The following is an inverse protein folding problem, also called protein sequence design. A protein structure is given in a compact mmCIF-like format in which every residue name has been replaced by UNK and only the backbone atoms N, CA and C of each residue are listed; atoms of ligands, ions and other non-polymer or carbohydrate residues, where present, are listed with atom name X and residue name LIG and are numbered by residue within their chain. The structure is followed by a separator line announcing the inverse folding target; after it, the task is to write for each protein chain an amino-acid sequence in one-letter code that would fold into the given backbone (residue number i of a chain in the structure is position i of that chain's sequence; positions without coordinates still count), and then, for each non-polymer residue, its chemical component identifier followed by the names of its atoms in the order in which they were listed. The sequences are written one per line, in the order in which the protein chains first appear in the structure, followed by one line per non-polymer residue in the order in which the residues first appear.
data_IF_609593288143
#
_entry.id   IF_609593288143
#
_cell.length_a   1.000
_cell.length_b   1.000
_cell.length_c   1.000
_cell.angle_alpha   90.00
_cell.angle_beta   90.00
_cell.angle_gamma   90.00
#
_symmetry.space_group_name_H-M   'P 1'
#
loop_
_entity.id
_entity.type
_entity.pdbx_description
1 polymer ?
#
# COMPACT_ATOMS: atom_id res chain seq x y z
N UNK A 1 -10.19 -1.67 15.94
CA UNK A 1 -11.41 -2.35 15.68
C UNK A 1 -11.09 -2.52 14.02
N UNK A 2 -11.21 -3.78 13.83
CA UNK A 2 -11.40 -4.23 12.15
C UNK A 2 -12.61 -4.87 11.55
N UNK A 3 -13.40 -4.56 10.75
CA UNK A 3 -14.41 -4.74 9.52
C UNK A 3 -13.62 -5.26 8.32
N UNK A 4 -14.69 -5.94 8.01
CA UNK A 4 -14.18 -6.29 6.52
C UNK A 4 -16.16 -7.43 5.67
N UNK A 5 -15.63 -7.14 4.67
CA UNK A 5 -17.01 -7.84 3.81
C UNK A 5 -17.00 -9.34 4.33
N UNK A 6 -16.35 -9.98 3.96
CA UNK A 6 -16.46 -11.43 4.86
C UNK A 6 -15.55 -11.22 6.43
N UNK A 7 -16.64 -12.41 7.00
CA UNK A 7 -16.22 -12.55 8.37
C UNK A 7 -14.99 -13.53 8.43
N UNK A 8 -13.85 -13.89 7.62
CA UNK A 8 -12.96 -14.81 7.46
C UNK A 8 -12.03 -14.42 8.08
N UNK A 9 -11.39 -12.79 7.39
CA UNK A 9 -10.18 -11.80 7.65
C UNK A 9 -10.65 -11.83 9.00
N UNK A 10 -11.80 -11.28 9.37
CA UNK A 10 -11.75 -10.28 10.81
C UNK A 10 -11.78 -11.49 12.27
N UNK A 11 -12.04 -12.44 11.52
CA UNK A 11 -11.97 -13.43 12.84
C UNK A 11 -10.24 -13.74 12.59
N UNK A 12 -9.64 -14.23 11.64
CA UNK A 12 -8.15 -13.83 11.82
C UNK A 12 -7.12 -12.86 12.14
N UNK A 13 -7.47 -11.66 12.33
CA UNK A 13 -6.84 -10.48 12.47
C UNK A 13 -7.45 -10.54 14.67
N UNK A 14 -8.88 -10.90 14.47
CA UNK A 14 -8.97 -10.91 16.27
C UNK A 14 -8.62 -11.98 16.78
N UNK A 15 -7.92 -12.98 16.37
CA UNK A 15 -6.93 -14.02 17.18
C UNK A 15 -5.49 -13.58 17.13
N UNK A 16 -5.31 -12.37 16.69
CA UNK A 16 -3.98 -11.21 16.50
C UNK A 16 -3.95 -9.78 18.01
N UNK A 17 -5.41 -10.12 18.49
CA UNK A 17 -5.60 -8.99 19.31
C UNK A 17 -6.42 -7.57 19.15
N UNK A 18 -7.10 -7.91 17.57
CA UNK A 18 -8.24 -7.09 17.45
C UNK A 18 -9.57 -7.14 17.65
N UNK A 19 -9.77 -6.03 17.59
CA UNK A 19 -11.98 -5.98 18.02
C UNK A 19 -12.25 -6.26 16.98
N UNK A 20 -13.04 -6.91 16.59
CA UNK A 20 -14.05 -7.67 15.52
C UNK A 20 -15.28 -6.91 15.78
N UNK A 21 -15.73 -6.79 14.32
CA UNK A 21 -16.52 -5.95 14.34
C UNK A 21 -17.51 -6.17 13.03
N UNK A 22 -18.55 -6.88 12.77
CA UNK A 22 -19.16 -7.79 11.67
C UNK A 22 -20.02 -6.87 10.77
N UNK A 23 -20.17 -5.14 10.88
CA UNK A 23 -21.26 -4.54 10.56
C UNK A 23 -20.55 -3.08 11.02
N UNK A 24 -21.08 -1.69 10.25
CA UNK A 24 -20.74 -0.79 10.33
C UNK A 24 -21.02 -0.06 11.44
N UNK A 25 -22.15 -0.58 12.20
CA UNK A 25 -22.50 0.12 13.47
C UNK A 25 -21.65 -0.35 14.47
N UNK A 26 -21.50 -1.77 14.52
CA UNK A 26 -20.62 -2.29 15.41
C UNK A 26 -19.24 -1.30 15.54
N UNK A 27 -18.63 -1.07 13.96
CA UNK A 27 -17.47 -0.51 13.66
C UNK A 27 -17.30 0.69 14.45
N UNK A 28 -18.02 1.35 13.78
CA UNK A 28 -18.23 2.41 14.40
C UNK A 28 -18.67 3.20 16.18
N UNK A 29 -19.59 2.28 16.49
CA UNK A 29 -19.24 2.60 17.91
C UNK A 29 -18.29 1.63 18.87
N UNK A 30 -17.42 1.07 18.80
CA UNK A 30 -16.15 0.73 19.05
C UNK A 30 -14.94 1.61 19.06
N UNK A 31 -15.03 2.60 18.47
CA UNK A 31 -14.05 3.56 17.86
C UNK A 31 -14.39 4.95 18.93
N UNK A 32 -13.34 5.65 19.67
CA UNK A 32 -13.25 6.44 20.34
C UNK A 32 -13.32 7.80 19.17
N UNK A 33 -13.62 8.80 19.72
CA UNK A 33 -13.19 9.73 19.23
C UNK A 33 -12.11 10.89 19.48
N UNK A 34 -11.98 11.53 18.34
CA UNK A 34 -11.60 11.75 17.00
C UNK A 34 -11.54 10.07 16.14
N UNK A 35 -12.25 10.20 16.05
CA UNK A 35 -11.61 8.47 14.95
C UNK A 35 -10.95 8.68 13.87
N UNK A 36 -10.38 7.32 13.80
CA UNK A 36 -9.24 7.22 12.84
C UNK A 36 -9.63 6.51 12.39
N UNK A 37 -9.79 6.07 10.66
CA UNK A 37 -10.82 5.16 9.84
C UNK A 37 -9.97 4.69 8.98
N UNK A 38 -9.18 3.76 8.45
CA UNK A 38 -8.13 3.22 7.46
C UNK A 38 -8.61 2.23 6.83
N UNK A 39 -9.29 2.60 5.56
CA UNK A 39 -9.13 2.09 3.95
C UNK A 39 -8.46 1.15 3.62
N UNK A 40 -9.00 -0.37 2.97
CA UNK A 40 -7.67 -1.16 2.45
C UNK A 40 -8.91 -1.61 1.32
N UNK A 41 -9.06 -0.73 0.23
CA UNK A 41 -10.05 -1.51 -0.55
C UNK A 41 -9.26 -1.15 -2.10
N UNK A 42 -9.82 -2.03 -2.88
CA UNK A 42 -9.75 -1.90 -4.49
C UNK A 42 -10.29 -0.47 -5.20
N UNK A 43 -9.38 0.20 -5.52
CA UNK A 43 -9.68 1.75 -6.15
C UNK A 43 -10.65 1.77 -7.24
N UNK A 44 -10.94 2.94 -7.17
CA UNK A 44 -12.49 2.82 -8.08
C UNK A 44 -13.99 2.76 -7.32
N UNK A 45 -15.08 2.43 -7.77
CA UNK A 45 -15.78 2.68 -7.71
C UNK A 45 -16.15 1.86 -6.10
N UNK A 46 -15.58 0.71 -6.04
CA UNK A 46 -15.61 -0.12 -4.29
C UNK A 46 -15.17 1.08 -3.66
N UNK A 47 -14.11 1.76 -3.47
CA UNK A 47 -14.07 2.50 -2.55
C UNK A 47 -14.67 3.87 -2.28
N UNK A 48 -15.59 4.18 -3.49
CA UNK A 48 -16.80 5.35 -3.52
C UNK A 48 -17.71 4.99 -2.76
N UNK A 49 -18.38 3.73 -3.27
CA UNK A 49 -19.24 3.29 -2.35
C UNK A 49 -19.28 3.27 -0.91
N UNK A 50 -18.25 3.25 -0.53
CA UNK A 50 -18.04 2.26 0.61
C UNK A 50 -17.59 3.85 1.45
N UNK A 51 -17.08 5.00 1.08
CA UNK A 51 -16.78 6.17 1.33
C UNK A 51 -18.25 6.52 1.64
N UNK A 52 -19.48 6.29 0.54
CA UNK A 52 -20.37 6.93 0.67
C UNK A 52 -21.25 6.24 2.21
N UNK A 53 -21.44 4.83 2.23
CA UNK A 53 -21.65 3.93 3.18
C UNK A 53 -21.14 4.58 4.25
N UNK A 54 -19.58 4.89 4.97
CA UNK A 54 -19.33 5.31 6.42
C UNK A 54 -19.35 6.86 6.54
N UNK A 55 -20.22 7.38 5.06
CA UNK A 55 -19.78 8.85 5.52
C UNK A 55 -21.07 9.52 6.23
N UNK A 56 -22.44 9.07 7.05
CA UNK A 56 -23.32 9.29 7.92
C UNK A 56 -22.53 9.00 9.19
N UNK A 57 -21.53 8.12 9.33
CA UNK A 57 -21.21 7.74 11.02
C UNK A 57 -20.05 8.63 11.04
N UNK A 58 -19.50 9.37 10.34
CA UNK A 58 -18.30 10.58 10.56
C UNK A 58 -19.07 11.22 10.67
N UNK A 59 -18.39 12.14 11.57
CA UNK A 59 -18.42 13.18 12.73
C UNK A 59 -17.24 14.63 12.78
N UNK A 60 -17.45 15.42 12.46
CA UNK A 60 -16.19 16.69 12.82
C UNK A 60 -15.43 16.16 13.23
N UNK A 61 -14.01 16.30 12.92
CA UNK A 61 -12.64 15.86 13.89
C UNK A 61 -12.20 14.95 13.26
N UNK A 62 -12.88 13.64 12.71
CA UNK A 62 -12.39 12.38 12.44
C UNK A 62 -11.61 12.46 11.19
N UNK A 63 -10.68 11.13 10.76
CA UNK A 63 -9.84 10.91 9.97
C UNK A 63 -10.02 10.10 9.08
N UNK A 64 -10.57 10.03 7.67
CA UNK A 64 -10.09 9.11 7.34
C UNK A 64 -8.80 8.99 6.60
N UNK A 65 -8.30 7.74 5.80
CA UNK A 65 -6.76 7.52 5.31
C UNK A 65 -7.57 6.41 4.65
N UNK A 66 -7.26 7.20 2.92
CA UNK A 66 -7.33 5.77 2.42
C UNK A 66 -5.87 5.34 1.72
N UNK A 67 -6.09 4.00 2.33
CA UNK A 67 -4.70 3.54 1.78
C UNK A 67 -4.84 2.22 0.74
N UNK A 68 -5.74 2.50 -0.18
CA UNK A 68 -5.92 1.55 -1.37
C UNK A 68 -4.47 2.12 -2.50
N UNK A 69 -4.77 1.47 -3.43
CA UNK A 69 -3.92 2.29 -4.57
C UNK A 69 -4.72 2.60 -5.74
N UNK A 70 -5.12 4.20 -5.32
CA UNK A 70 -6.14 4.59 -5.75
C UNK A 70 -5.78 6.02 -6.53
N UNK A 71 -6.19 6.12 -7.85
CA UNK A 71 -6.21 7.28 -7.99
C UNK A 71 -6.16 8.52 -7.60
N UNK A 72 -4.67 9.55 -7.99
CA UNK A 72 -4.75 10.97 -6.60
C UNK A 72 -5.95 11.87 -7.12
N UNK A 73 -6.46 11.91 -8.40
CA UNK A 73 -7.35 12.87 -8.50
C UNK A 73 -8.94 12.44 -7.40
N UNK A 74 -9.02 11.15 -7.41
CA UNK A 74 -10.18 10.81 -6.60
C UNK A 74 -9.78 10.99 -4.79
N UNK A 75 -8.54 10.97 -4.99
CA UNK A 75 -7.91 11.90 -3.58
C UNK A 75 -8.37 13.11 -3.49
N UNK A 76 -8.16 14.00 -4.12
CA UNK A 76 -8.45 15.39 -4.01
C UNK A 76 -10.12 15.67 -4.51
N UNK A 77 -10.71 15.04 -4.82
CA UNK A 77 -11.83 15.12 -4.94
C UNK A 77 -13.00 14.58 -3.96
N UNK A 78 -12.44 13.42 -2.57
CA UNK A 78 -12.67 12.76 -1.87
C UNK A 78 -12.24 13.76 -0.56
N UNK A 79 -11.23 14.08 -0.35
CA UNK A 79 -10.89 15.40 0.35
C UNK A 79 -11.62 16.59 0.72
N UNK A 80 -12.17 17.24 -0.71
CA UNK A 80 -12.80 18.36 -0.71
C UNK A 80 -14.60 17.87 0.04
N UNK A 81 -15.14 16.82 -0.74
CA UNK A 81 -16.55 16.40 -0.17
C UNK A 81 -16.34 16.12 1.13
N UNK A 82 -15.07 15.76 1.75
CA UNK A 82 -15.47 15.08 3.27
C UNK A 82 -14.62 16.43 4.58
N UNK A 83 -14.00 17.64 3.51
CA UNK A 83 -13.64 18.68 4.22
C UNK A 83 -14.79 19.23 4.64
N UNK A 84 -16.21 19.91 3.77
CA UNK A 84 -17.34 20.18 4.10
C UNK A 84 -18.14 19.59 5.37
N UNK A 85 -17.33 18.32 5.73
CA UNK A 85 -18.05 17.58 7.26
C UNK A 85 -17.73 17.78 8.13
N UNK A 86 -16.30 18.65 7.74
CA UNK A 86 -15.58 18.48 8.57
C UNK A 86 -14.26 17.37 9.19
N UNK A 87 -14.60 16.45 7.81
CA UNK A 87 -14.19 15.52 8.24
C UNK A 87 -12.37 15.34 7.58
N UNK A 88 -11.31 15.38 8.18
CA UNK A 88 -9.91 15.37 7.44
C UNK A 88 -9.73 14.43 6.68
N UNK A 89 -8.60 14.28 5.89
CA UNK A 89 -8.75 13.11 4.87
C UNK A 89 -7.42 12.86 4.28
N UNK A 90 -6.45 12.00 4.41
CA UNK A 90 -5.08 11.60 3.98
C UNK A 90 -5.51 10.09 3.07
N UNK A 91 -4.67 10.73 1.75
CA UNK A 91 -4.12 9.71 1.27
C UNK A 91 -2.58 9.28 1.01
N UNK A 92 -2.67 7.58 1.39
CA UNK A 92 -1.57 7.08 1.71
C UNK A 92 -1.15 6.35 0.89
N UNK A 93 -0.53 6.37 -0.20
CA UNK A 93 0.04 4.90 -0.86
C UNK A 93 1.64 3.82 -0.70
N UNK A 94 0.95 2.62 -0.27
CA UNK A 94 1.41 1.96 0.20
C UNK A 94 2.38 1.32 -0.55
N UNK A 95 3.56 0.58 -0.46
CA UNK A 95 4.48 -0.33 -0.97
C UNK A 95 5.10 -0.94 -0.14
N UNK A 96 5.26 -2.30 -0.69
CA UNK A 96 5.85 -3.39 0.07
C UNK A 96 5.41 -4.77 -0.10
N UNK A 97 4.19 -5.22 -0.33
CA UNK A 97 3.06 -5.98 -0.57
C UNK A 97 3.29 -6.89 0.14
N UNK A 98 3.43 -8.39 0.05
CA UNK A 98 2.95 -9.55 0.82
C UNK A 98 3.89 -9.41 2.04
N UNK A 99 5.77 -8.99 1.83
CA UNK A 99 6.32 -8.83 2.56
C UNK A 99 6.39 -7.55 3.77
N UNK A 100 5.94 -6.38 3.26
CA UNK A 100 5.66 -5.07 3.87
C UNK A 100 4.83 -5.96 5.08
N UNK A 101 3.90 -6.55 5.14
CA UNK A 101 3.84 -7.34 6.55
C UNK A 101 4.68 -7.97 7.32
N UNK A 102 5.32 -8.20 6.98
CA UNK A 102 7.23 -8.78 7.66
C UNK A 102 8.22 -7.91 7.99
N UNK A 103 8.38 -7.65 7.55
CA UNK A 103 9.23 -6.10 7.25
C UNK A 103 9.38 -4.57 7.99
N UNK A 104 7.59 -3.92 7.56
CA UNK A 104 7.68 -2.86 7.59
C UNK A 104 7.13 -2.41 5.93
N UNK A 105 6.24 -1.19 6.12
CA UNK A 105 5.84 -0.74 4.78
C UNK A 105 6.52 0.61 4.13
N UNK A 106 6.59 1.11 3.06
CA UNK A 106 6.92 2.16 2.27
C UNK A 106 6.15 2.61 2.47
N UNK A 107 5.25 3.63 3.06
CA UNK A 107 4.54 5.08 2.89
C UNK A 107 4.46 6.41 2.45
N UNK A 108 3.56 6.76 1.49
CA UNK A 108 3.83 7.92 0.90
C UNK A 108 2.55 8.54 0.97
N UNK A 109 2.44 10.04 2.40
CA UNK A 109 1.26 10.11 2.79
C UNK A 109 0.75 11.76 1.99
N UNK A 110 0.06 12.14 1.67
CA UNK A 110 -0.70 13.25 1.58
C UNK A 110 -1.46 13.54 2.39
N UNK A 111 -2.39 14.94 2.55
CA UNK A 111 -3.48 15.42 2.70
C UNK A 111 -3.76 16.48 4.16
N UNK A 112 -4.18 16.41 5.32
CA UNK A 112 -4.18 17.23 5.97
C UNK A 112 -2.93 17.23 6.81
N UNK A 113 -2.29 18.23 6.50
CA UNK A 113 -0.61 18.13 8.20
C UNK A 113 -0.95 17.95 9.12
N UNK A 114 -2.45 18.97 10.18
CA UNK A 114 -2.51 18.22 11.10
C UNK A 114 -2.82 16.86 11.37
N UNK A 115 -3.87 16.51 10.39
CA UNK A 115 -4.11 15.08 10.53
C UNK A 115 -2.78 13.85 10.59
N UNK A 116 -2.19 14.26 9.48
CA UNK A 116 -1.18 13.65 9.35
C UNK A 116 -0.07 13.54 10.54
N UNK A 117 0.08 14.34 11.61
CA UNK A 117 0.78 14.39 12.69
C UNK A 117 -0.12 13.52 13.73
N UNK A 118 -0.99 13.94 13.71
CA UNK A 118 -2.14 12.63 14.43
C UNK A 118 -2.14 11.30 14.41
N UNK A 119 -1.65 10.93 12.94
CA UNK A 119 -1.98 9.52 12.92
C UNK A 119 -0.24 9.03 12.29
N UNK A 120 0.15 9.81 12.62
CA UNK A 120 1.91 9.49 13.02
C UNK A 120 2.59 8.34 13.38
N UNK A 121 2.21 7.93 14.69
CA UNK A 121 1.96 7.46 15.14
C UNK A 121 2.00 5.45 14.38
N UNK A 122 0.78 5.69 13.95
CA UNK A 122 0.08 4.80 13.42
C UNK A 122 0.80 4.32 11.79
N UNK A 123 1.52 5.55 11.48
CA UNK A 123 2.36 5.40 10.23
C UNK A 123 4.07 4.69 10.94
N UNK A 124 4.38 5.27 12.13
CA UNK A 124 5.54 4.76 12.04
C UNK A 124 5.55 3.46 12.42
N UNK A 125 4.63 2.35 13.05
CA UNK A 125 4.28 1.52 13.25
C UNK A 125 4.05 0.40 12.55
N UNK A 126 3.65 0.98 11.55
CA UNK A 126 3.50 0.32 10.07
C UNK A 126 4.86 0.31 9.01
N UNK A 127 5.42 1.43 9.39
CA UNK A 127 6.77 1.19 8.31
C UNK A 127 8.01 0.90 8.50
N UNK A 128 8.79 0.50 7.62
CA UNK A 128 9.88 0.13 7.95
C UNK A 128 10.71 1.51 8.61
N UNK A 129 12.08 1.30 9.39
CA UNK A 129 12.93 2.51 9.35
C UNK A 129 12.52 3.51 8.44
N UNK A 130 12.57 4.86 8.60
CA UNK A 130 12.56 5.98 7.45
C UNK A 130 11.22 5.41 6.38
N UNK A 131 10.76 4.54 6.52
CA UNK A 131 9.95 4.71 5.43
C UNK A 131 8.58 4.88 5.16
N UNK A 132 8.07 6.08 5.69
CA UNK A 132 6.98 6.74 5.73
C UNK A 132 7.44 8.31 5.80
N UNK A 133 6.75 9.26 4.52
CA UNK A 133 6.86 10.60 4.66
C UNK A 133 5.61 11.21 3.98
N UNK A 134 5.26 13.12 4.78
CA UNK A 134 4.38 13.82 4.17
C UNK A 134 4.70 13.98 2.38
N UNK A 135 4.16 13.98 2.07
CA UNK A 135 4.55 13.81 0.61
C UNK A 135 3.64 15.75 0.33
N UNK A 136 3.24 16.23 0.89
CA UNK A 136 1.90 17.13 0.88
C UNK A 136 0.78 17.47 0.80
N UNK A 137 0.08 18.27 0.30
CA UNK A 137 -1.11 18.56 0.09
C UNK A 137 -2.16 17.08 -0.47
N UNK A 138 -3.46 17.14 -0.32
CA UNK A 138 -4.46 15.70 -0.79
C UNK A 138 -4.42 15.32 -1.70
N UNK A 139 -3.81 13.84 -2.43
CA UNK A 139 -3.44 13.55 -3.53
C UNK A 139 -2.04 13.34 -3.96
N UNK A 140 -1.54 14.22 -2.87
CA UNK A 140 -0.06 13.69 -3.17
C UNK A 140 0.69 12.62 -3.04
N UNK A 141 0.36 11.94 -1.73
CA UNK A 141 0.45 10.58 -1.42
C UNK A 141 -0.16 9.42 -2.67
N UNK A 142 -0.81 9.67 -3.18
CA UNK A 142 -1.65 8.88 -4.32
C UNK A 142 -0.65 9.09 -5.61
N UNK A 143 -0.28 10.17 -5.58
CA UNK A 143 0.28 10.63 -7.15
C UNK A 143 1.79 10.15 -6.62
N UNK A 144 2.76 10.14 -5.63
CA UNK A 144 3.81 9.87 -5.31
C UNK A 144 3.95 8.48 -5.97
N UNK A 145 3.06 7.50 -5.17
CA UNK A 145 2.75 6.20 -5.09
C UNK A 145 2.28 5.81 -6.24
N UNK A 146 2.03 6.59 -7.79
CA UNK A 146 1.46 6.32 -9.21
C UNK A 146 2.56 6.59 -9.85
N UNK A 147 3.55 7.54 -9.86
CA UNK A 147 5.52 7.67 -10.31
C UNK A 147 6.28 6.60 -9.87
N UNK A 148 6.15 6.23 -8.74
CA UNK A 148 6.68 4.92 -7.74
C UNK A 148 6.29 3.65 -8.42
N UNK A 149 5.30 3.26 -9.24
CA UNK A 149 4.69 2.30 -9.43
C UNK A 149 5.29 2.17 -11.02
N UNK A 150 4.88 3.44 -11.75
CA UNK A 150 5.53 3.33 -13.31
C UNK A 150 7.10 3.55 -13.66
N UNK A 151 7.82 3.28 -12.45
CA UNK A 151 9.66 3.44 -12.28
C UNK A 151 9.38 1.73 -11.92
N UNK A 152 8.64 1.05 -11.16
CA UNK A 152 8.28 -0.37 -10.88
C UNK A 152 8.10 -1.23 -12.01
N UNK A 153 7.39 -0.62 -12.88
CA UNK A 153 6.82 -1.59 -14.18
C UNK A 153 8.05 -1.44 -14.94
N UNK A 154 8.69 -0.63 -15.19
CA UNK A 154 9.86 0.37 -16.10
C UNK A 154 11.00 -0.77 -15.61
N UNK A 155 11.10 -0.46 -14.37
CA UNK A 155 12.47 -1.45 -14.10
C UNK A 155 12.08 -3.11 -14.45
N UNK A 156 10.74 -3.77 -14.14
CA UNK A 156 10.51 -4.71 -14.22
C UNK A 156 10.78 -5.32 -15.79
N UNK A 157 10.53 -4.56 -16.41
CA UNK A 157 10.50 -4.84 -18.33
C UNK A 157 11.71 -4.63 -18.32
N UNK A 158 12.59 -3.80 -18.13
CA UNK A 158 13.59 -3.84 -18.09
C UNK A 158 14.68 -5.41 -17.46
N UNK A 159 14.15 -5.82 -16.59
CA UNK A 159 14.82 -6.88 -15.94
C UNK A 159 14.33 -8.35 -16.84
N UNK A 160 12.76 -8.05 -17.03
CA UNK A 160 12.33 -9.09 -17.79
C UNK A 160 13.07 -9.36 -19.59
N UNK A 161 13.49 -8.32 -20.06
CA UNK A 161 13.71 -8.61 -21.44
C UNK A 161 15.35 -9.13 -20.87
N UNK A 162 15.91 -8.26 -20.67
CA UNK A 162 17.35 -8.77 -19.91
C UNK A 162 17.62 -10.14 -19.96
N UNK A 163 16.47 -10.84 -18.71
CA UNK A 163 16.67 -12.31 -18.78
C UNK A 163 16.09 -12.70 -19.97
N UNK A 164 15.24 -12.49 -20.63
CA UNK A 164 14.77 -13.09 -22.20
C UNK A 164 15.98 -12.94 -22.92
N UNK A 165 17.36 -12.12 -23.20
CA UNK A 165 18.50 -11.88 -23.99
C UNK A 165 19.17 -12.88 -23.58
N UNK A 166 19.63 -13.35 -22.33
CA UNK A 166 20.26 -14.56 -21.45
C UNK A 166 20.07 -15.47 -22.20
N UNK A 167 18.87 -15.55 -21.97
CA UNK A 167 17.89 -17.47 -22.29
C UNK A 167 18.27 -17.21 -24.15
N UNK A 168 18.03 -16.72 -25.13
CA UNK A 168 18.29 -16.98 -26.19
C UNK A 168 19.62 -16.32 -26.68
N UNK A 169 20.68 -16.21 -25.17
CA UNK A 169 22.08 -15.80 -25.82
C UNK A 169 22.78 -17.57 -26.59
N UNK A 170 23.94 -17.17 -27.18
CA UNK A 170 24.69 -18.21 -27.51
C UNK A 170 25.20 -19.08 -26.18
N UNK A 171 25.33 -18.33 -25.16
CA UNK A 171 25.51 -18.82 -23.83
C UNK A 171 24.59 -19.51 -23.15
N UNK A 172 23.09 -19.77 -23.56
CA UNK A 172 22.23 -19.83 -23.19
C UNK A 172 22.00 -21.65 -22.37
N UNK A 173 22.70 -22.58 -23.06
CA UNK A 173 22.46 -23.82 -22.52
C UNK A 173 23.43 -23.68 -21.14
N UNK A 174 24.34 -22.83 -20.71
CA UNK A 174 25.23 -22.65 -19.54
C UNK A 174 24.68 -21.84 -18.41
N UNK A 175 23.37 -21.04 -18.88
CA UNK A 175 22.98 -19.64 -18.39
C UNK A 175 21.97 -20.40 -16.73
N UNK A 176 22.32 -20.10 -15.80
CA UNK A 176 21.36 -20.62 -14.84
C UNK A 176 21.00 -19.27 -14.04
N UNK A 177 19.08 -18.56 -14.37
CA UNK A 177 18.76 -17.43 -14.37
C UNK A 177 18.82 -17.02 -12.57
N UNK A 178 18.59 -18.34 -12.08
CA UNK A 178 18.56 -18.35 -10.37
C UNK A 178 20.17 -17.75 -10.11
N UNK A 179 21.46 -18.44 -10.67
CA UNK A 179 22.74 -17.68 -10.12
C UNK A 179 23.16 -16.66 -10.69
N UNK A 180 22.64 -16.15 -11.86
CA UNK A 180 22.79 -14.83 -12.16
C UNK A 180 21.39 -13.45 -11.22
N UNK A 181 20.87 -14.15 -11.16
CA UNK A 181 19.79 -12.79 -10.15
C UNK A 181 20.46 -12.95 -9.17
N UNK A 182 20.97 -13.75 -8.59
CA UNK A 182 21.33 -13.58 -7.09
C UNK A 182 22.89 -12.97 -7.37
N UNK A 183 23.97 -13.42 -7.67
CA UNK A 183 25.00 -12.63 -8.56
C UNK A 183 24.40 -11.08 -8.58
N UNK A 184 23.73 -10.66 -9.22
CA UNK A 184 23.00 -9.18 -9.30
C UNK A 184 22.23 -8.29 -8.21
N UNK A 185 22.12 -9.18 -7.27
CA UNK A 185 21.78 -8.77 -6.13
C UNK A 185 22.75 -8.20 -4.89
N UNK A 186 24.05 -9.05 -4.87
CA UNK A 186 24.89 -8.93 -4.26
C UNK A 186 25.94 -7.83 -5.37
N UNK A 187 25.55 -6.84 -4.62
CA UNK A 187 26.95 -5.44 -5.05
C UNK A 187 26.53 -5.06 -6.59
N UNK A 188 26.47 -5.63 -7.14
CA UNK A 188 25.53 -5.13 -8.81
C UNK A 188 24.76 -3.50 -8.70
N UNK A 189 24.74 -2.56 -9.87
CA UNK A 189 24.52 -1.10 -9.67
C UNK A 189 23.21 -1.54 -9.92
N UNK A 190 22.21 -3.20 -10.16
CA UNK A 190 20.82 -3.00 -10.40
C UNK A 190 20.21 -4.10 -9.12
N UNK A 191 21.07 -4.17 -8.42
CA UNK A 191 20.43 -4.82 -7.13
C UNK A 191 19.14 -4.42 -6.73
N UNK A 192 18.25 -4.76 -6.31
CA UNK A 192 16.57 -4.34 -6.05
C UNK A 192 15.97 -5.29 -5.12
N UNK A 193 15.15 -5.27 -4.31
CA UNK A 193 13.77 -5.91 -3.90
C UNK A 193 13.55 -7.15 -5.20
N UNK A 194 13.06 -5.87 -6.24
CA UNK A 194 12.92 -6.67 -7.99
C UNK A 194 13.68 -7.79 -8.22
N UNK A 195 14.69 -7.74 -7.85
CA UNK A 195 16.29 -8.73 -8.49
C UNK A 195 16.07 -9.66 -7.35
N UNK A 196 16.12 -9.91 -6.17
CA UNK A 196 15.66 -10.53 -5.41
C UNK A 196 14.14 -11.49 -5.39
N UNK A 197 13.02 -10.70 -6.01
CA UNK A 197 11.57 -11.43 -6.90
C UNK A 197 12.18 -11.95 -7.60
N UNK A 198 13.27 -11.94 -9.06
CA UNK A 198 13.04 -12.68 -9.73
C UNK A 198 14.16 -13.93 -9.81
N UNK A 199 15.21 -14.03 -8.52
CA UNK A 199 15.88 -15.00 -7.90
C UNK A 199 14.75 -15.85 -7.37
N UNK A 200 13.57 -15.60 -6.43
CA UNK A 200 12.24 -16.62 -6.48
C UNK A 200 11.69 -17.12 -7.02
N UNK A 201 11.35 -16.68 -8.12
CA UNK A 201 10.71 -16.81 -8.64
C UNK A 201 11.56 -18.15 -9.51
N UNK A 202 12.91 -17.60 -10.44
CA UNK A 202 13.67 -18.81 -11.05
C UNK A 202 14.25 -20.19 -10.54
N UNK A 203 14.35 -19.96 -8.43
CA UNK A 203 14.06 -20.87 -7.82
C UNK A 203 12.64 -21.65 -7.42
N UNK A 204 11.70 -21.64 -8.38
CA UNK A 204 10.50 -22.09 -8.30
C UNK A 204 10.58 -22.46 -9.57
N UNK A 205 10.87 -22.10 -10.84
CA UNK A 205 10.92 -22.48 -12.02
C UNK A 205 11.78 -21.65 -12.99
N UNK A 206 12.86 -22.86 -13.81
CA UNK A 206 13.38 -22.04 -13.78
C UNK A 206 13.69 -21.55 -15.69
N UNK A 207 12.52 -21.37 -16.09
CA UNK A 207 11.95 -20.95 -17.34
C UNK A 207 10.87 -20.10 -17.29
N UNK A 208 10.67 -19.66 -16.07
CA UNK A 208 9.87 -18.62 -16.17
C UNK A 208 9.71 -17.70 -17.40
#
# INVERSE_FOLDING_TARGET
VAHNRSPEPIKEVAKKGAIAAYNLDEFFSRLEKPRVVWLMLPAGDVTEQHIQKIKPYLTPGDILVDGGNAKYLDSVRRYKMLAEKGVKFLDAGVSGGLIGAKIGYCLMIGGDKEAYQKVEPIFRALATDDGYLYCGPSGSGHYVKMVHNAIEYGMMQAMGEGFELLMNSPYAKDVDLKKISHLWNHGSIIRSFLMEMAENAFSKDAKL
#
